data_IF_952507427048
#
_entry.id   IF_952507427048
#
_cell.length_a   1.000
_cell.length_b   1.000
_cell.length_c   1.000
_cell.angle_alpha   90.00
_cell.angle_beta   90.00
_cell.angle_gamma   90.00
#
_symmetry.space_group_name_H-M   'P 1'
#
loop_
_entity.id
_entity.type
_entity.pdbx_description
1 polymer ?
#
# COMPACT_ATOMS: atom_id res chain seq x y z
N UNK A 1 -2.93 1.30 -21.59
CA UNK A 1 -1.52 1.44 -20.97
C UNK A 1 -1.55 1.06 -19.58
N UNK A 2 -1.04 -0.20 -19.59
CA UNK A 2 -0.44 -1.11 -18.35
C UNK A 2 0.74 -0.59 -17.61
N UNK A 3 0.43 0.03 -16.33
CA UNK A 3 1.59 0.23 -15.13
C UNK A 3 2.12 -0.40 -14.87
N UNK A 4 3.48 -0.47 -14.39
CA UNK A 4 4.42 -1.43 -13.79
C UNK A 4 4.46 -1.27 -12.62
N UNK A 5 4.12 -1.98 -11.72
CA UNK A 5 4.23 -2.43 -10.34
C UNK A 5 5.99 -2.01 -9.69
N UNK A 6 5.92 -1.31 -9.01
CA UNK A 6 7.08 -1.50 -8.61
C UNK A 6 7.25 -0.89 -6.47
N UNK A 7 8.41 -1.57 -6.02
CA UNK A 7 7.95 -1.54 -4.48
C UNK A 7 8.76 -0.60 -3.62
N UNK A 8 8.23 -0.15 -2.78
CA UNK A 8 9.76 0.65 -1.88
C UNK A 8 9.94 -0.45 -1.10
N UNK A 9 11.30 -0.12 -1.05
CA UNK A 9 12.34 -1.02 -0.53
C UNK A 9 11.63 -1.57 1.46
N UNK A 10 11.11 -0.93 1.59
CA UNK A 10 10.46 -1.09 2.79
C UNK A 10 9.04 -2.02 3.17
N UNK A 11 8.39 -1.75 1.93
CA UNK A 11 7.12 -2.21 1.42
C UNK A 11 6.80 -3.95 2.13
N UNK A 12 8.10 -4.56 1.81
CA UNK A 12 8.05 -6.21 2.17
C UNK A 12 8.18 -6.15 3.90
N UNK A 13 8.94 -5.45 4.33
CA UNK A 13 9.08 -5.31 5.85
C UNK A 13 6.89 -5.32 6.17
N UNK A 14 6.64 -4.00 5.96
CA UNK A 14 5.23 -3.87 6.09
C UNK A 14 4.34 -4.92 5.81
N UNK A 15 4.58 -5.24 4.94
CA UNK A 15 3.27 -6.45 4.65
C UNK A 15 3.98 -7.83 5.77
N UNK A 16 5.38 -7.67 6.10
CA UNK A 16 5.51 -8.99 6.93
C UNK A 16 5.08 -8.96 8.39
N UNK A 17 5.42 -7.16 8.85
CA UNK A 17 4.77 -6.91 9.95
C UNK A 17 3.12 -7.50 9.84
N UNK A 18 2.55 -6.38 8.90
CA UNK A 18 0.84 -7.03 8.80
C UNK A 18 0.87 -8.27 8.88
N UNK A 19 1.18 -9.43 8.40
CA UNK A 19 1.12 -11.07 8.39
C UNK A 19 0.99 -11.54 10.00
N UNK A 20 2.57 -11.24 10.20
CA UNK A 20 2.54 -11.60 11.82
C UNK A 20 1.39 -10.91 13.02
N UNK A 21 0.84 -9.70 12.94
CA UNK A 21 0.09 -9.70 13.49
C UNK A 21 -1.12 -9.88 13.50
N UNK A 22 -1.48 -10.37 12.36
CA UNK A 22 -2.56 -10.71 11.38
C UNK A 22 -2.87 -12.58 12.16
N UNK A 23 -1.60 -12.91 12.17
CA UNK A 23 -1.24 -14.61 12.79
C UNK A 23 -1.51 -14.50 14.40
N UNK A 24 -0.99 -13.56 14.45
CA UNK A 24 -0.80 -13.92 16.26
C UNK A 24 -2.57 -13.31 16.58
N UNK A 25 -3.66 -12.94 15.91
CA UNK A 25 -4.50 -12.52 16.99
C UNK A 25 -5.95 -13.23 15.83
N UNK A 26 -5.94 -14.02 14.80
CA UNK A 26 -6.46 -14.31 13.81
C UNK A 26 -5.86 -15.51 13.62
N UNK A 27 -4.98 -15.78 13.22
CA UNK A 27 -4.30 -16.98 12.71
C UNK A 27 -3.95 -17.09 11.36
N UNK A 28 -2.99 -17.81 10.69
CA UNK A 28 -2.75 -18.18 9.36
C UNK A 28 -3.42 -17.92 8.19
N UNK A 29 -4.35 -18.29 8.37
CA UNK A 29 -5.83 -18.42 7.23
C UNK A 29 -6.23 -17.08 7.17
N UNK A 30 -6.67 -16.19 7.86
CA UNK A 30 -7.12 -15.17 7.82
C UNK A 30 -5.83 -13.86 7.52
N UNK A 31 -4.62 -13.70 7.88
CA UNK A 31 -3.87 -13.49 7.61
C UNK A 31 -3.68 -13.80 6.02
N UNK A 32 -3.80 -14.33 5.14
CA UNK A 32 -3.48 -14.82 3.41
C UNK A 32 -4.46 -14.53 3.14
N UNK A 33 -5.64 -14.23 3.57
CA UNK A 33 -6.70 -13.88 3.35
C UNK A 33 -6.64 -12.35 3.14
N UNK A 34 -6.02 -11.93 4.15
CA UNK A 34 -5.74 -10.27 3.69
C UNK A 34 -5.07 -9.96 3.02
N UNK A 35 -3.86 -10.63 3.11
CA UNK A 35 -2.68 -10.11 2.12
C UNK A 35 -3.18 -10.59 0.55
N UNK A 36 -4.26 -11.11 0.27
CA UNK A 36 -4.90 -11.67 -0.72
C UNK A 36 -5.62 -10.26 -1.22
N UNK A 37 -6.01 -9.88 -0.21
CA UNK A 37 -6.95 -8.27 -0.50
C UNK A 37 -6.46 -7.37 -0.79
N UNK A 38 -4.69 -7.11 -0.06
CA UNK A 38 -4.19 -5.81 -0.28
C UNK A 38 -3.03 -5.81 -1.48
N UNK A 39 -3.15 -7.41 -1.79
CA UNK A 39 -2.41 -7.65 -3.67
C UNK A 39 -2.92 -7.23 -4.67
N UNK A 40 -4.74 -7.83 -4.12
CA UNK A 40 -5.95 -7.19 -5.30
C UNK A 40 -6.04 -5.34 -5.28
N UNK A 41 -5.74 -4.91 -4.08
CA UNK A 41 -6.02 -3.48 -4.55
C UNK A 41 -4.96 -3.02 -5.03
N UNK A 42 -3.33 -3.50 -4.99
CA UNK A 42 -2.24 -3.02 -5.43
C UNK A 42 -2.36 -2.90 -6.96
N UNK A 43 -2.89 -4.65 -7.54
CA UNK A 43 -3.25 -5.16 -8.84
C UNK A 43 -4.12 -4.04 -9.68
N UNK A 44 -4.91 -3.45 -9.25
CA UNK A 44 -5.93 -2.27 -9.74
C UNK A 44 -5.06 -1.17 -10.29
N UNK A 45 -3.94 -0.97 -9.72
CA UNK A 45 -3.04 0.02 -9.87
C UNK A 45 -2.41 0.25 -11.11
N UNK A 46 -2.73 -1.25 -11.58
CA UNK A 46 -2.01 -1.48 -13.23
C UNK A 46 -2.80 -0.86 -14.28
N UNK A 47 -3.84 -0.84 -14.47
CA UNK A 47 -5.24 0.05 -15.47
C UNK A 47 -5.46 1.06 -14.49
N UNK A 48 -5.73 1.12 -13.32
CA UNK A 48 -6.54 2.38 -12.98
C UNK A 48 -5.60 2.84 -11.71
N UNK A 49 -4.16 3.62 -12.20
CA UNK A 49 -3.10 4.49 -11.48
C UNK A 49 -3.61 5.29 -10.77
N UNK A 50 -4.72 6.58 -11.21
CA UNK A 50 -4.78 7.94 -10.73
C UNK A 50 -5.94 7.79 -9.43
N UNK A 51 -6.53 6.51 -9.43
CA UNK A 51 -7.52 6.15 -8.10
C UNK A 51 -7.15 6.89 -6.43
N UNK A 52 -7.63 6.60 -5.91
CA UNK A 52 -7.93 6.98 -4.87
C UNK A 52 -7.91 8.23 -4.35
N UNK A 53 -7.76 8.76 -3.15
CA UNK A 53 -6.99 10.10 -2.64
C UNK A 53 -6.14 10.95 -2.79
N UNK A 54 -5.60 11.97 -3.06
CA UNK A 54 -4.98 13.04 -3.15
C UNK A 54 -4.14 13.32 -1.54
N UNK A 55 -3.15 12.74 -1.59
CA UNK A 55 -2.45 13.76 -0.39
C UNK A 55 -0.88 13.97 0.08
N UNK A 56 -1.27 15.12 -0.93
CA UNK A 56 0.26 15.93 -0.97
C UNK A 56 0.60 16.86 0.42
N UNK A 57 -0.19 16.87 1.44
CA UNK A 57 -0.01 17.07 2.54
C UNK A 57 1.11 16.19 3.41
N UNK A 58 1.29 14.87 3.03
CA UNK A 58 2.36 13.67 3.40
C UNK A 58 3.30 13.97 2.54
N UNK A 59 3.10 13.52 1.07
CA UNK A 59 3.93 13.89 0.27
C UNK A 59 3.61 14.01 -1.02
N UNK A 60 4.57 15.01 -1.66
CA UNK A 60 3.69 15.36 -3.35
C UNK A 60 3.67 14.28 -3.64
N UNK A 61 2.31 14.17 -4.50
CA UNK A 61 1.79 13.56 -5.66
C UNK A 61 1.45 12.20 -4.51
N UNK A 62 1.74 12.20 -4.00
CA UNK A 62 1.33 10.62 -2.49
C UNK A 62 -0.39 10.63 -3.05
N UNK A 63 -1.10 9.28 -3.38
CA UNK A 63 -2.20 8.53 -3.44
C UNK A 63 -2.43 7.71 -2.05
N UNK A 64 -3.52 7.67 -1.78
CA UNK A 64 -3.86 6.38 -1.08
C UNK A 64 -5.49 5.96 -1.35
N UNK A 65 -5.19 4.65 -1.37
CA UNK A 65 -6.64 3.48 -1.48
C UNK A 65 -6.83 2.60 -0.05
N UNK A 66 -8.01 2.60 0.01
CA UNK A 66 -8.17 1.04 1.35
C UNK A 66 -7.62 -0.05 0.20
N UNK A 67 -7.52 -1.28 1.57
CA UNK A 67 -7.15 -2.77 0.87
C UNK A 67 -8.11 -3.29 1.88
N UNK A 68 -9.72 -3.39 1.76
CA UNK A 68 -10.40 -4.19 2.28
C UNK A 68 -10.49 -3.10 3.39
N UNK A 69 -10.92 -3.72 4.76
CA UNK A 69 -11.51 -2.36 5.79
C UNK A 69 -10.23 -2.05 6.53
N UNK A 70 -9.16 -2.46 6.86
CA UNK A 70 -8.42 -1.90 7.96
C UNK A 70 -6.62 -1.63 7.00
N UNK A 71 -6.73 -2.00 6.01
CA UNK A 71 -5.17 -1.60 5.04
C UNK A 71 -5.34 -0.74 4.38
N UNK A 72 -4.36 0.33 4.39
CA UNK A 72 -4.19 1.45 3.15
C UNK A 72 -3.00 0.93 2.76
N UNK A 73 -2.99 1.32 1.53
CA UNK A 73 -1.62 1.48 0.51
C UNK A 73 -1.56 2.58 0.10
N UNK A 74 -0.39 3.16 0.29
CA UNK A 74 0.19 4.71 -0.09
C UNK A 74 1.22 4.78 -1.53
N UNK A 75 0.68 5.20 -2.39
CA UNK A 75 1.66 5.15 -3.19
C UNK A 75 1.79 6.16 -4.43
N UNK A 76 2.93 6.31 -5.29
CA UNK A 76 3.11 7.23 -6.34
C UNK A 76 3.27 7.15 -7.90
N UNK A 77 2.45 7.69 -8.31
CA UNK A 77 2.71 7.27 -10.40
C UNK A 77 3.44 8.33 -10.96
N UNK A 78 4.46 7.36 -11.58
CA UNK A 78 4.92 8.16 -12.52
C UNK A 78 4.44 8.01 -13.76
N UNK A 79 3.70 8.85 -14.76
CA UNK A 79 2.79 8.72 -15.72
C UNK A 79 4.35 8.68 -17.24
N UNK A 80 5.17 9.12 -17.13
CA UNK A 80 6.29 9.80 -18.02
C UNK A 80 6.92 7.61 -18.08
N UNK A 81 7.27 7.20 -17.05
CA UNK A 81 8.15 5.65 -16.76
C UNK A 81 7.03 4.67 -17.27
N UNK A 82 5.45 5.30 -16.80
CA UNK A 82 4.72 4.11 -16.83
C UNK A 82 4.43 3.02 -15.37
N UNK A 83 4.99 3.92 -14.02
CA UNK A 83 5.17 3.12 -13.22
C UNK A 83 4.11 3.46 -11.89
N UNK A 84 3.44 2.52 -11.22
CA UNK A 84 3.54 2.99 -9.72
C UNK A 84 4.67 2.57 -8.77
N UNK A 85 4.76 3.44 -7.78
CA UNK A 85 5.72 2.73 -6.88
C UNK A 85 4.66 2.46 -5.50
N UNK A 86 4.32 1.68 -5.23
CA UNK A 86 4.30 1.19 -3.41
C UNK A 86 4.60 1.79 -2.82
N UNK A 87 4.57 2.94 -1.85
CA UNK A 87 5.42 3.64 -1.00
C UNK A 87 5.17 3.08 0.05
N UNK A 88 4.23 2.96 0.67
CA UNK A 88 3.98 1.67 2.54
C UNK A 88 2.27 1.21 2.13
N UNK A 89 2.42 0.71 3.18
CA UNK A 89 1.04 -0.21 3.43
C UNK A 89 0.92 -0.70 4.99
N UNK A 90 -0.02 -0.35 5.48
CA UNK A 90 -0.54 0.44 6.84
C UNK A 90 -1.85 -0.48 6.96
N UNK A 91 -1.83 -1.26 8.41
CA UNK A 91 -3.00 -1.69 8.72
C UNK A 91 -3.53 -2.00 9.89
N UNK A 92 -4.62 -1.39 10.54
CA UNK A 92 -5.12 -1.84 11.71
C UNK A 92 -5.36 -0.30 12.35
N UNK A 93 -5.40 0.40 11.76
CA UNK A 93 -5.55 2.22 12.48
C UNK A 93 -4.24 2.55 13.28
N UNK A 94 -3.17 1.54 12.30
CA UNK A 94 -1.85 2.10 12.74
C UNK A 94 -1.83 3.71 11.92
N UNK A 95 -0.52 4.95 13.02
CA UNK A 95 -0.67 5.95 12.23
C UNK A 95 0.38 5.88 10.72
N UNK A 96 -1.33 5.48 10.07
CA UNK A 96 -0.40 5.32 8.63
C UNK A 96 0.28 6.98 7.51
N UNK A 97 -0.47 8.03 8.50
CA UNK A 97 0.03 9.03 7.98
C UNK A 97 1.50 9.40 8.30
N UNK A 98 1.50 9.25 9.81
CA UNK A 98 2.87 9.62 10.51
C UNK A 98 4.29 8.92 9.81
N UNK A 99 3.91 7.42 9.66
CA UNK A 99 4.61 5.94 9.09
C UNK A 99 4.97 6.34 7.64
N UNK A 100 4.31 6.66 6.89
CA UNK A 100 4.66 7.41 5.42
C UNK A 100 5.34 8.51 5.18
N UNK A 101 5.30 9.74 5.98
CA UNK A 101 5.69 10.73 6.00
C UNK A 101 7.16 10.88 6.46
N UNK A 102 7.48 9.74 7.66
CA UNK A 102 8.68 9.17 7.78
C UNK A 102 9.43 8.92 7.20
N UNK A 103 9.06 8.03 5.95
CA UNK A 103 9.68 7.35 4.96
C UNK A 103 10.31 8.27 3.64
N UNK A 104 11.27 7.91 2.95
CA UNK A 104 11.56 8.25 2.17
C UNK A 104 12.21 7.60 1.03
N UNK A 105 11.66 8.22 -0.27
CA UNK A 105 11.79 7.86 -1.01
C UNK A 105 13.36 6.63 -2.09
#
# INVERSE_FOLDING_TARGET
MIYRIRYHPLVARDLDTIAHWIIDYAGPEVAARKLAEIEAAIATLKTTPHKGSLRDEITSGLRAIPAGKKAVVAFLVDDEAGEVLIYAVTYGGADWIGRTSARKR
#
